data_IF_490388552246
#
_entry.id   IF_490388552246
#
_cell.length_a   1.000
_cell.length_b   1.000
_cell.length_c   1.000
_cell.angle_alpha   90.00
_cell.angle_beta   90.00
_cell.angle_gamma   90.00
#
_symmetry.space_group_name_H-M   'P 1'
#
loop_
_entity.id
_entity.type
_entity.pdbx_description
1 polymer ?
#
# COMPACT_ATOMS: atom_id res chain seq x y z
N UNK A 1 83.17 -36.54 10.82
CA UNK A 1 82.86 -35.92 10.31
C UNK A 1 81.73 -36.51 9.72
N UNK A 2 80.91 -35.41 9.46
CA UNK A 2 79.43 -35.65 9.85
C UNK A 2 78.60 -35.82 9.03
N UNK A 3 77.98 -36.89 9.38
CA UNK A 3 76.58 -37.31 8.46
C UNK A 3 75.51 -36.26 9.02
N UNK A 4 74.74 -35.82 7.97
CA UNK A 4 73.49 -34.97 7.90
C UNK A 4 72.21 -35.86 7.61
N UNK A 5 71.14 -36.17 8.73
CA UNK A 5 70.25 -36.64 8.84
C UNK A 5 69.20 -35.88 8.00
N UNK A 6 68.61 -36.57 6.78
CA UNK A 6 67.78 -35.74 6.51
C UNK A 6 66.07 -35.88 6.78
N UNK A 7 65.38 -35.11 7.42
CA UNK A 7 63.65 -35.44 8.03
C UNK A 7 62.69 -35.14 7.06
N UNK A 8 62.24 -36.39 6.36
CA UNK A 8 61.16 -35.86 6.02
C UNK A 8 59.86 -36.01 6.47
N UNK A 9 59.29 -34.85 6.64
CA UNK A 9 58.08 -34.08 6.83
C UNK A 9 57.20 -34.61 6.18
N UNK A 10 56.20 -35.26 6.41
CA UNK A 10 54.63 -35.77 5.44
C UNK A 10 53.77 -34.59 5.59
N UNK A 11 53.61 -33.50 4.93
CA UNK A 11 52.64 -32.14 5.22
C UNK A 11 50.79 -33.15 4.53
N UNK A 12 50.31 -33.63 6.02
CA UNK A 12 49.09 -33.96 5.74
C UNK A 12 48.21 -32.76 5.18
N UNK A 13 47.86 -32.21 4.05
CA UNK A 13 46.99 -31.13 3.69
C UNK A 13 45.32 -31.82 3.86
N UNK A 14 45.13 -31.58 5.39
CA UNK A 14 43.43 -31.34 5.42
C UNK A 14 42.46 -29.88 4.57
N UNK A 15 42.58 -30.44 3.16
CA UNK A 15 41.05 -29.60 3.03
C UNK A 15 39.82 -29.85 3.46
N UNK A 16 40.17 -28.34 4.38
CA UNK A 16 38.69 -28.15 5.30
C UNK A 16 37.53 -27.40 3.86
N UNK A 17 37.30 -28.11 3.55
CA UNK A 17 36.02 -27.33 2.79
C UNK A 17 35.16 -26.46 3.72
N UNK A 18 35.37 -25.29 3.44
CA UNK A 18 34.47 -24.24 4.43
C UNK A 18 33.83 -24.15 3.21
N UNK A 19 32.49 -24.73 3.40
CA UNK A 19 31.27 -24.06 3.12
C UNK A 19 30.97 -22.40 3.50
N UNK A 20 31.52 -21.72 2.95
CA UNK A 20 31.05 -20.20 3.43
C UNK A 20 29.36 -20.32 2.77
N UNK A 21 28.15 -20.52 3.56
CA UNK A 21 27.29 -19.85 2.96
C UNK A 21 27.04 -18.16 3.08
N UNK A 22 27.12 -17.86 1.57
CA UNK A 22 27.36 -16.62 0.98
C UNK A 22 25.87 -16.13 2.09
N UNK A 23 25.80 -16.05 2.86
CA UNK A 23 24.95 -14.81 2.65
C UNK A 23 25.16 -13.40 2.69
N UNK A 24 24.53 -13.23 1.62
CA UNK A 24 24.10 -12.04 1.14
C UNK A 24 23.85 -11.26 2.26
N UNK A 25 24.64 -10.05 2.72
CA UNK A 25 24.16 -9.00 3.32
C UNK A 25 23.44 -8.27 2.64
N UNK A 26 22.29 -8.37 1.95
CA UNK A 26 21.50 -7.42 1.43
C UNK A 26 21.65 -6.35 2.06
N UNK A 27 22.20 -4.90 1.57
CA UNK A 27 22.55 -3.59 2.63
C UNK A 27 21.39 -3.43 3.47
N UNK A 28 21.09 -2.87 4.61
CA UNK A 28 19.72 -2.31 5.67
C UNK A 28 19.13 -1.51 4.57
N UNK A 29 17.89 -1.74 4.25
CA UNK A 29 16.69 -0.99 3.53
C UNK A 29 16.16 0.20 4.17
N UNK A 30 15.42 1.41 3.85
CA UNK A 30 15.12 2.38 4.12
C UNK A 30 13.84 2.03 5.49
N UNK A 31 13.36 1.26 4.73
CA UNK A 31 11.98 1.08 5.72
C UNK A 31 12.26 -0.71 6.63
N UNK A 32 10.96 -0.68 7.21
CA UNK A 32 10.98 -1.74 8.09
C UNK A 32 10.71 -3.23 7.42
N UNK A 33 11.66 -4.21 7.07
CA UNK A 33 11.59 -5.17 6.43
C UNK A 33 10.52 -5.94 5.79
N UNK A 34 9.18 -6.20 6.88
CA UNK A 34 8.14 -6.90 6.81
C UNK A 34 7.56 -5.55 5.59
N UNK A 35 7.55 -4.77 5.18
CA UNK A 35 6.56 -3.47 4.59
C UNK A 35 7.51 -3.95 2.65
N UNK A 36 8.76 -4.35 2.54
CA UNK A 36 8.83 -4.41 1.37
C UNK A 36 7.96 -5.29 -0.06
N UNK A 37 7.50 -6.42 0.96
CA UNK A 37 6.95 -7.79 0.05
C UNK A 37 5.32 -7.83 0.87
N UNK A 38 4.89 -6.74 1.43
CA UNK A 38 3.56 -6.38 1.66
C UNK A 38 2.61 -6.54 0.96
N UNK A 39 1.51 -6.78 1.11
CA UNK A 39 0.46 -6.23 0.30
C UNK A 39 -0.70 -5.64 1.46
N UNK A 40 -1.02 -4.39 1.33
CA UNK A 40 -1.99 -3.60 2.32
C UNK A 40 -3.34 -4.33 2.16
N UNK A 41 -4.50 -3.90 3.33
CA UNK A 41 -5.94 -4.09 3.11
C UNK A 41 -6.19 -3.11 3.87
N UNK A 42 -6.96 -2.29 3.04
CA UNK A 42 -7.80 -0.73 3.94
C UNK A 42 -9.46 -1.77 4.13
N UNK A 43 -9.30 -2.06 5.49
CA UNK A 43 -10.50 -2.16 6.49
C UNK A 43 -11.55 -1.14 7.27
N UNK A 44 -12.32 -1.12 6.56
CA UNK A 44 -13.69 -0.25 6.56
C UNK A 44 -14.67 -0.93 7.80
N UNK A 45 -14.33 -1.34 9.06
CA UNK A 45 -15.24 -1.68 10.34
C UNK A 45 -16.93 -1.72 10.19
N UNK A 46 -16.79 -0.44 9.62
CA UNK A 46 -18.30 -0.45 9.61
C UNK A 46 -18.77 -0.93 9.00
N UNK A 47 -18.17 -0.98 7.74
CA UNK A 47 -18.83 -1.91 6.45
C UNK A 47 -18.34 -3.14 6.52
N UNK A 48 -17.17 -3.99 7.10
CA UNK A 48 -16.62 -5.02 6.59
C UNK A 48 -17.61 -6.15 7.32
N UNK A 49 -18.34 -6.00 8.12
CA UNK A 49 -19.39 -7.13 8.45
C UNK A 49 -20.65 -6.26 8.77
N UNK A 50 -21.90 -7.71 8.81
CA UNK A 50 -23.44 -6.85 9.34
C UNK A 50 -23.23 -6.20 10.39
N UNK A 51 -22.29 -6.35 11.68
CA UNK A 51 -22.45 -5.92 12.97
C UNK A 51 -21.65 -4.83 12.99
N UNK A 52 -20.51 -4.57 12.06
CA UNK A 52 -19.80 -3.55 11.55
C UNK A 52 -18.58 -3.45 12.74
N UNK A 53 -18.76 -4.34 13.83
CA UNK A 53 -17.36 -4.24 14.79
C UNK A 53 -16.36 -4.56 14.82
N UNK A 54 -15.09 -4.47 16.10
CA UNK A 54 -13.77 -5.60 15.92
C UNK A 54 -13.84 -7.18 16.53
N UNK A 55 -14.84 -7.25 17.47
CA UNK A 55 -15.19 -8.35 17.18
C UNK A 55 -15.49 -9.44 16.40
N UNK A 56 -16.75 -8.42 15.11
CA UNK A 56 -16.94 -9.37 14.16
C UNK A 56 -15.63 -9.43 13.35
N UNK A 57 -15.34 -8.49 13.03
CA UNK A 57 -13.95 -8.13 12.37
C UNK A 57 -12.75 -9.27 12.77
N UNK A 58 -12.60 -9.60 13.83
CA UNK A 58 -11.63 -10.39 14.22
C UNK A 58 -12.16 -11.76 13.34
N UNK A 59 -13.16 -12.32 13.85
CA UNK A 59 -13.54 -13.79 13.17
C UNK A 59 -13.43 -13.61 11.98
N UNK A 60 -12.97 -12.54 10.86
CA UNK A 60 -13.14 -12.71 9.74
C UNK A 60 -11.15 -12.60 9.15
N UNK A 61 -10.16 -12.15 10.50
CA UNK A 61 -8.91 -11.80 9.96
C UNK A 61 -8.12 -13.32 9.30
N UNK A 62 -8.47 -14.77 9.95
CA UNK A 62 -8.42 -15.62 9.04
C UNK A 62 -8.18 -15.65 7.60
N UNK A 63 -9.59 -15.45 7.03
CA UNK A 63 -10.23 -15.07 5.66
C UNK A 63 -8.94 -13.88 4.92
N UNK A 64 -9.00 -13.03 5.70
CA UNK A 64 -7.86 -11.94 5.17
C UNK A 64 -6.45 -12.70 5.31
N UNK A 65 -5.68 -13.36 6.13
CA UNK A 65 -4.38 -14.11 6.02
C UNK A 65 -4.80 -14.81 4.69
N UNK A 66 -6.12 -16.01 4.83
CA UNK A 66 -5.88 -16.73 3.90
C UNK A 66 -5.62 -16.18 2.24
N UNK A 67 -6.41 -14.98 2.11
CA UNK A 67 -6.11 -14.00 0.92
C UNK A 67 -5.20 -13.43 0.28
N UNK A 68 -3.95 -13.49 1.73
CA UNK A 68 -2.70 -12.92 1.82
C UNK A 68 -2.24 -11.71 2.15
N UNK A 69 -3.48 -11.28 3.08
CA UNK A 69 -2.58 -9.62 3.67
C UNK A 69 -1.95 -9.94 4.48
N UNK A 70 -0.96 -8.58 4.76
CA UNK A 70 0.11 -8.74 5.41
C UNK A 70 -0.32 -7.77 6.38
N UNK A 71 -0.27 -6.50 5.85
CA UNK A 71 -0.85 -4.85 6.80
C UNK A 71 -2.49 -4.61 6.74
N UNK A 72 -3.52 -4.80 8.11
CA UNK A 72 -4.56 -4.06 7.96
C UNK A 72 -4.47 -2.49 7.98
N UNK A 73 -5.05 -1.99 7.36
CA UNK A 73 -5.00 -0.33 7.47
C UNK A 73 -6.75 0.07 8.18
N UNK A 74 -6.62 0.01 9.24
CA UNK A 74 -8.24 0.46 10.04
C UNK A 74 -8.22 1.67 9.45
N UNK A 75 -9.30 2.10 9.06
CA UNK A 75 -10.21 3.25 8.73
C UNK A 75 -10.48 4.05 10.55
N UNK A 76 -10.53 5.13 10.32
CA UNK A 76 -10.59 5.81 11.69
C UNK A 76 -11.76 5.29 12.29
N UNK A 77 -11.48 4.73 13.65
CA UNK A 77 -12.31 4.42 14.97
C UNK A 77 -12.38 4.80 15.64
N UNK A 78 -12.09 6.04 16.36
CA UNK A 78 -12.34 7.07 17.47
C UNK A 78 -13.40 7.56 17.39
N UNK A 79 -14.01 8.05 18.01
CA UNK A 79 -15.63 8.26 18.91
C UNK A 79 -15.93 9.51 17.64
N UNK A 80 -16.82 10.29 17.21
CA UNK A 80 -17.32 10.58 16.14
C UNK A 80 -18.04 11.95 16.67
N UNK A 81 -17.63 12.79 16.70
CA UNK A 81 -18.78 14.23 17.12
C UNK A 81 -20.03 14.25 16.80
N UNK A 82 -20.77 14.84 17.41
CA UNK A 82 -22.18 15.20 17.33
C UNK A 82 -22.44 16.67 16.76
N UNK A 83 -21.82 17.58 17.24
CA UNK A 83 -21.69 18.97 16.20
C UNK A 83 -21.71 19.08 14.85
N UNK A 84 -22.85 19.48 14.19
CA UNK A 84 -22.54 19.54 12.62
C UNK A 84 -22.61 18.06 12.09
N UNK A 85 -22.69 16.66 12.68
CA UNK A 85 -22.75 15.69 12.00
C UNK A 85 -23.93 15.23 11.21
N UNK A 86 -23.07 15.18 9.70
CA UNK A 86 -23.60 14.39 8.40
C UNK A 86 -24.01 13.38 8.25
N UNK A 87 -25.20 13.35 7.75
CA UNK A 87 -26.18 11.37 8.41
C UNK A 87 -26.09 11.05 9.34
N UNK A 88 -26.36 9.47 9.62
CA UNK A 88 -27.31 8.98 10.49
C UNK A 88 -26.15 8.81 11.71
N UNK A 89 -24.55 8.06 11.39
CA UNK A 89 -23.83 7.75 11.79
C UNK A 89 -22.39 8.83 12.05
N UNK A 90 -22.58 10.29 10.80
CA UNK A 90 -21.22 11.04 10.86
C UNK A 90 -20.36 10.30 9.76
N UNK A 91 -19.09 11.15 9.98
CA UNK A 91 -18.08 11.11 9.03
C UNK A 91 -16.62 10.13 9.94
N UNK A 92 -16.47 9.45 9.64
CA UNK A 92 -15.08 8.57 10.26
C UNK A 92 -13.88 9.33 10.65
N UNK A 93 -14.28 10.78 10.12
CA UNK A 93 -13.12 11.79 10.04
C UNK A 93 -13.00 12.88 11.20
N UNK A 94 -14.88 13.03 11.67
CA UNK A 94 -14.99 13.82 12.48
C UNK A 94 -14.16 13.66 13.73
N UNK A 95 -12.86 13.94 14.55
CA UNK A 95 -12.46 12.92 15.45
C UNK A 95 -13.46 14.00 16.57
N UNK A 96 -14.00 13.18 17.91
CA UNK A 96 -14.54 13.58 18.97
C UNK A 96 -13.03 13.46 20.21
N UNK A 97 -12.34 12.25 20.29
CA UNK A 97 -11.93 12.08 20.97
C UNK A 97 -10.64 10.68 20.30
N UNK A 98 -8.98 11.45 20.36
CA UNK A 98 -8.16 11.08 19.79
C UNK A 98 -8.03 9.80 20.66
N UNK A 99 -8.00 9.28 21.76
CA UNK A 99 -7.32 8.41 22.68
C UNK A 99 -8.65 7.20 23.20
N UNK A 100 -9.88 7.21 22.34
CA UNK A 100 -11.07 6.38 22.66
C UNK A 100 -11.49 5.44 21.40
N UNK A 101 -11.84 4.33 21.48
CA UNK A 101 -12.15 3.30 20.63
C UNK A 101 -13.62 3.80 20.18
N UNK A 102 -14.26 3.98 19.29
CA UNK A 102 -15.70 4.23 19.16
C UNK A 102 -16.94 3.20 19.46
N UNK A 103 -17.77 3.55 20.25
CA UNK A 103 -18.82 2.33 21.12
C UNK A 103 -19.58 1.91 19.64
N UNK A 104 -19.22 2.52 18.77
CA UNK A 104 -20.17 1.39 17.22
C UNK A 104 -19.35 0.54 17.38
N UNK A 105 -17.57 0.21 17.30
CA UNK A 105 -17.29 -0.90 16.49
C UNK A 105 -16.84 -1.98 17.64
N UNK A 106 -17.06 -1.15 19.51
CA UNK A 106 -16.69 -2.26 20.57
C UNK A 106 -16.12 -1.36 21.67
N UNK A 107 -15.34 -1.90 22.28
CA UNK A 107 -13.93 -1.59 23.57
C UNK A 107 -13.29 -1.77 22.98
N UNK A 108 -12.17 -1.00 23.74
CA UNK A 108 -10.42 -0.79 23.97
C UNK A 108 -10.11 -2.44 23.89
N UNK A 109 -11.21 -3.76 24.73
CA UNK A 109 -10.53 -4.86 25.04
C UNK A 109 -11.19 -5.69 23.09
N UNK A 110 -12.03 -5.11 22.53
CA UNK A 110 -12.60 -6.08 21.35
C UNK A 110 -11.10 -5.28 20.65
N UNK A 111 -11.07 -4.18 20.42
CA UNK A 111 -9.69 -3.47 19.44
C UNK A 111 -8.67 -4.40 19.37
N UNK A 112 -7.99 -4.52 21.37
CA UNK A 112 -6.72 -4.90 21.63
C UNK A 112 -7.25 -6.77 21.02
N UNK A 113 -8.18 -6.89 21.29
CA UNK A 113 -8.10 -8.97 20.80
C UNK A 113 -7.87 -8.52 19.47
N UNK A 114 -8.51 -7.67 18.73
CA UNK A 114 -8.16 -7.77 16.86
C UNK A 114 -6.89 -7.49 16.40
N UNK A 115 -6.37 -6.16 17.36
CA UNK A 115 -4.84 -6.31 17.35
C UNK A 115 -4.17 -7.76 17.66
N UNK A 116 -3.79 -8.51 18.32
CA UNK A 116 -2.97 -9.90 19.18
C UNK A 116 -3.76 -10.81 18.08
N UNK A 117 -5.14 -10.73 17.45
CA UNK A 117 -5.60 -12.12 16.62
C UNK A 117 -4.71 -11.73 15.17
N UNK A 118 -4.53 -10.35 14.88
CA UNK A 118 -3.76 -9.91 13.32
C UNK A 118 -2.61 -10.32 13.33
N UNK A 119 -2.08 -9.87 14.92
CA UNK A 119 -0.41 -10.39 15.18
C UNK A 119 -0.11 -11.78 14.68
N UNK A 120 -1.03 -12.64 15.43
CA UNK A 120 -0.96 -13.99 16.04
C UNK A 120 -0.89 -14.65 14.55
N UNK A 121 -1.50 -14.01 13.45
CA UNK A 121 -1.16 -14.54 12.37
C UNK A 121 -0.36 -13.97 11.45
N UNK A 122 0.21 -12.94 12.05
CA UNK A 122 1.44 -12.33 11.10
C UNK A 122 1.40 -11.16 10.50
N UNK A 123 0.10 -10.89 10.53
CA UNK A 123 -0.38 -9.21 10.13
C UNK A 123 -0.08 -7.97 10.36
N UNK A 124 0.42 -7.30 10.44
CA UNK A 124 0.25 -5.61 10.72
C UNK A 124 -0.66 -5.04 10.98
N UNK A 125 -0.77 -4.01 11.82
CA UNK A 125 -2.19 -3.05 12.15
C UNK A 125 -1.84 -1.70 12.17
N UNK A 126 -2.06 -0.99 11.26
CA UNK A 126 -1.71 0.58 11.22
C UNK A 126 -3.26 1.49 10.87
N UNK A 127 -3.48 2.38 11.92
CA UNK A 127 -4.55 3.02 12.19
C UNK A 127 -4.70 4.35 11.32
N UNK A 128 -5.82 4.57 10.89
CA UNK A 128 -5.79 5.61 9.92
C UNK A 128 -6.03 6.99 11.38
N UNK A 129 -4.88 8.00 10.90
CA UNK A 129 -4.86 9.47 11.52
C UNK A 129 -5.11 10.45 11.28
N UNK A 130 -6.00 10.90 12.02
CA UNK A 130 -6.97 12.30 11.35
C UNK A 130 -6.19 13.35 12.07
N UNK A 131 -5.16 13.63 11.06
CA UNK A 131 -4.08 14.78 12.16
C UNK A 131 -4.35 16.89 11.53
N UNK A 132 -5.22 16.68 10.65
CA UNK A 132 -5.28 17.93 10.33
C UNK A 132 -7.16 18.62 11.07
N UNK A 133 -7.67 17.84 11.33
CA UNK A 133 -8.87 18.63 11.71
C UNK A 133 -9.38 18.20 12.99
N UNK A 134 -10.38 18.27 14.00
CA UNK A 134 -11.53 17.23 14.71
C UNK A 134 -12.43 17.85 14.38
N UNK A 135 -13.06 17.01 15.22
CA UNK A 135 -14.70 17.14 15.26
C UNK A 135 -14.77 18.51 16.01
N UNK A 136 -15.74 19.42 15.50
CA UNK A 136 -16.20 21.23 16.24
C UNK A 136 -16.70 20.82 17.80
N UNK A 137 -17.20 19.70 18.59
CA UNK A 137 -17.31 19.15 19.90
C UNK A 137 -16.35 18.88 20.72
N UNK A 138 -14.86 18.54 20.04
CA UNK A 138 -13.69 18.31 20.46
C UNK A 138 -13.84 18.41 21.72
N UNK A 139 -12.75 18.11 22.42
CA UNK A 139 -12.22 18.73 24.01
C UNK A 139 -11.42 19.85 23.49
N UNK A 140 -10.68 19.62 23.00
CA UNK A 140 -9.87 20.90 22.12
C UNK A 140 -10.06 22.06 21.65
N UNK A 141 -11.45 21.95 21.20
CA UNK A 141 -12.05 23.85 21.58
C UNK A 141 -11.99 24.31 22.08
N UNK A 142 -11.75 23.73 23.65
CA UNK A 142 -11.60 24.74 24.68
C UNK A 142 -10.52 25.48 24.91
N UNK A 143 -9.48 24.66 24.39
CA UNK A 143 -8.07 25.16 24.19
C UNK A 143 -7.78 26.44 23.48
N UNK A 144 -7.36 27.26 23.83
CA UNK A 144 -7.26 28.99 22.93
C UNK A 144 -6.09 28.42 22.24
N UNK A 145 -6.29 29.09 21.49
CA UNK A 145 -5.09 29.03 20.05
C UNK A 145 -5.10 27.21 19.48
N UNK A 146 -5.45 26.38 19.83
CA UNK A 146 -5.48 24.72 19.55
C UNK A 146 -6.22 25.06 17.99
N UNK A 147 -7.51 25.89 17.67
CA UNK A 147 -7.74 25.59 16.53
C UNK A 147 -7.37 27.23 15.69
N UNK A 148 -7.97 26.95 14.41
CA UNK A 148 -8.05 28.72 13.70
C UNK A 148 -9.48 28.90 14.16
N UNK A 149 -9.73 30.25 14.10
CA UNK A 149 -11.08 30.66 14.73
C UNK A 149 -11.06 31.80 13.71
N UNK A 150 -12.19 32.21 12.96
CA UNK A 150 -12.43 33.34 12.03
C UNK A 150 -12.45 35.09 13.04
N UNK A 151 -12.56 36.03 12.56
CA UNK A 151 -12.72 37.11 13.12
C UNK A 151 -13.79 37.38 14.04
N UNK A 152 -15.10 36.59 13.84
CA UNK A 152 -15.96 36.42 14.94
C UNK A 152 -15.52 35.55 15.60
N UNK A 153 -14.51 34.52 16.15
CA UNK A 153 -14.54 33.82 16.95
C UNK A 153 -14.78 32.24 16.88
N UNK A 154 -15.13 31.98 15.44
CA UNK A 154 -15.90 30.94 15.20
C UNK A 154 -14.77 29.79 14.83
N UNK A 155 -15.13 28.58 14.85
CA UNK A 155 -14.51 27.51 14.53
C UNK A 155 -13.92 27.44 12.92
N UNK A 156 -12.87 27.73 12.38
CA UNK A 156 -12.56 27.28 10.91
C UNK A 156 -12.74 25.65 10.27
N UNK A 157 -13.71 26.30 9.57
CA UNK A 157 -14.09 24.86 8.85
C UNK A 157 -13.00 24.71 7.49
N UNK A 158 -12.65 23.57 6.93
CA UNK A 158 -11.79 23.27 5.73
C UNK A 158 -12.65 23.21 4.57
N UNK A 159 -12.66 24.01 3.87
CA UNK A 159 -13.42 23.03 2.33
C UNK A 159 -15.00 23.20 2.49
N UNK A 160 -15.50 22.31 1.91
CA UNK A 160 -17.01 21.88 2.37
C UNK A 160 -17.23 21.04 3.53
N UNK A 161 -15.86 20.74 4.47
CA UNK A 161 -16.00 20.54 5.60
C UNK A 161 -16.70 20.27 6.71
N UNK A 162 -18.19 20.76 6.56
CA UNK A 162 -18.64 21.34 7.51
C UNK A 162 -18.74 20.95 8.89
N UNK A 163 -18.26 19.62 9.25
CA UNK A 163 -18.56 18.79 10.32
C UNK A 163 -16.94 18.56 10.98
N UNK A 164 -16.15 19.47 10.48
CA UNK A 164 -14.78 19.61 11.14
C UNK A 164 -14.56 20.76 11.57
N UNK A 165 -13.41 21.00 12.44
CA UNK A 165 -12.51 22.16 12.72
C UNK A 165 -11.16 21.93 12.51
N UNK A 166 -10.64 22.84 11.99
CA UNK A 166 -9.17 22.66 11.46
C UNK A 166 -8.40 22.59 12.62
N UNK A 167 -7.55 22.22 12.67
CA UNK A 167 -6.14 22.59 13.79
C UNK A 167 -5.03 23.58 13.61
N UNK A 168 -4.86 24.11 14.60
CA UNK A 168 -3.68 25.30 14.74
C UNK A 168 -2.08 25.08 14.96
N UNK A 169 -1.28 24.55 14.19
CA UNK A 169 0.07 24.06 14.16
C UNK A 169 0.82 24.71 14.83
N UNK A 170 0.75 26.30 14.34
CA UNK A 170 1.36 26.95 14.77
C UNK A 170 1.43 27.05 16.85
N UNK A 171 0.42 26.35 17.63
CA UNK A 171 0.46 26.35 18.77
C UNK A 171 1.11 25.02 18.81
N UNK A 172 2.29 25.18 20.28
CA UNK A 172 3.12 24.11 20.28
C UNK A 172 2.58 23.11 21.45
N UNK A 173 1.48 23.83 22.18
CA UNK A 173 1.11 22.44 23.11
C UNK A 173 0.02 21.23 22.45
N UNK A 174 -0.81 22.23 21.33
CA UNK A 174 -1.80 21.18 20.46
C UNK A 174 -0.71 20.05 19.88
N UNK A 175 0.25 21.20 18.68
CA UNK A 175 1.45 19.75 18.82
C UNK A 175 1.58 18.71 19.20
N UNK A 176 2.18 18.87 20.79
CA UNK A 176 2.46 18.09 21.75
C UNK A 176 1.42 17.09 22.12
N UNK A 177 0.09 17.49 22.38
CA UNK A 177 -1.00 16.66 22.28
C UNK A 177 -1.15 15.67 21.37
N UNK A 178 -1.39 16.46 19.49
CA UNK A 178 -1.28 15.50 18.87
C UNK A 178 -0.22 14.10 19.10
N UNK A 179 0.85 14.51 18.98
CA UNK A 179 1.76 13.46 18.88
C UNK A 179 1.81 12.48 20.53
N UNK A 180 1.94 13.04 21.55
CA UNK A 180 0.93 11.89 22.69
C UNK A 180 -0.05 11.03 22.38
N UNK A 181 -1.48 11.78 21.61
CA UNK A 181 -1.99 10.92 20.90
C UNK A 181 -2.11 9.74 20.11
N UNK A 182 -0.73 9.87 19.37
CA UNK A 182 -0.53 8.63 18.70
C UNK A 182 0.39 7.66 19.22
N UNK A 183 1.53 8.28 20.37
CA UNK A 183 2.17 7.61 21.01
C UNK A 183 1.17 6.87 21.98
N UNK A 184 -0.14 6.96 22.38
CA UNK A 184 -1.01 6.57 23.20
C UNK A 184 -1.65 5.05 22.26
N UNK A 185 -1.66 4.87 21.06
CA UNK A 185 -1.97 3.96 20.51
C UNK A 185 -0.82 3.14 20.16
N UNK A 186 0.20 3.73 20.25
CA UNK A 186 1.76 2.13 20.28
C UNK A 186 1.67 1.60 21.58
N UNK A 187 1.53 2.52 22.56
CA UNK A 187 2.01 2.20 24.11
C UNK A 187 0.95 1.08 24.11
N UNK A 188 -0.69 1.72 24.09
CA UNK A 188 -1.55 0.75 24.97
C UNK A 188 -1.85 -0.79 23.88
N UNK A 189 -1.80 -0.55 22.60
CA UNK A 189 -2.25 -1.85 21.85
C UNK A 189 -1.19 -1.86 20.65
N UNK A 190 0.14 -1.71 20.88
CA UNK A 190 0.97 -2.05 20.17
C UNK A 190 1.13 -2.33 18.53
N UNK A 191 0.28 -1.34 18.20
CA UNK A 191 -0.07 -1.34 16.70
C UNK A 191 1.35 -0.93 15.71
N UNK A 192 1.46 -1.36 14.27
CA UNK A 192 2.42 -1.30 13.78
C UNK A 192 2.94 0.54 13.31
N UNK A 193 1.80 1.36 13.11
CA UNK A 193 2.00 2.87 12.40
C UNK A 193 0.70 3.50 12.15
N UNK A 194 0.75 4.00 11.42
CA UNK A 194 -0.19 4.93 10.87
C UNK A 194 -0.62 5.19 9.30
N UNK A 195 -1.56 5.37 8.90
CA UNK A 195 -2.01 5.87 7.67
C UNK A 195 -2.39 7.72 7.99
N UNK A 196 -1.70 8.49 6.89
CA UNK A 196 -2.05 9.88 7.87
C UNK A 196 -3.19 10.60 6.58
N UNK A 197 -4.27 11.30 7.67
CA UNK A 197 -5.26 11.83 6.48
C UNK A 197 -4.58 13.14 6.27
N UNK A 198 -5.17 13.27 5.13
CA UNK A 198 -4.46 14.32 4.50
C UNK A 198 -3.23 14.90 4.31
N UNK A 199 -2.30 14.63 5.04
CA UNK A 199 -1.03 14.83 5.47
C UNK A 199 -0.21 15.97 4.91
N UNK A 200 -0.55 16.22 3.60
CA UNK A 200 0.02 17.37 2.99
C UNK A 200 -0.77 18.93 3.75
N UNK A 201 -1.78 18.76 4.15
CA UNK A 201 -2.05 19.36 5.26
C UNK A 201 -1.65 20.30 6.42
N UNK A 202 -1.22 19.51 6.70
CA UNK A 202 -0.38 19.21 8.17
C UNK A 202 1.29 19.56 7.54
N UNK A 203 1.72 20.73 8.43
CA UNK A 203 3.09 21.23 8.46
C UNK A 203 4.33 19.52 8.80
N UNK A 204 5.14 19.76 7.35
CA UNK A 204 6.40 18.83 7.15
C UNK A 204 7.75 19.02 8.50
N UNK A 205 7.30 19.57 9.10
CA UNK A 205 8.28 19.92 10.38
C UNK A 205 7.93 19.19 11.61
N UNK A 206 6.50 19.47 11.76
CA UNK A 206 5.90 18.81 12.89
C UNK A 206 5.91 17.02 12.30
N UNK A 207 5.78 16.36 11.00
CA UNK A 207 5.21 15.28 10.90
C UNK A 207 7.22 14.49 11.38
N UNK A 208 8.26 15.41 10.82
CA UNK A 208 9.65 14.95 10.89
C UNK A 208 9.97 14.93 12.46
N UNK A 209 9.45 15.73 13.48
CA UNK A 209 9.83 16.20 14.76
C UNK A 209 9.21 14.66 15.46
N UNK A 210 7.55 14.77 15.15
CA UNK A 210 6.76 13.81 15.67
C UNK A 210 7.33 11.87 15.21
N UNK A 211 7.64 11.90 13.60
CA UNK A 211 7.94 10.37 13.72
C UNK A 211 9.33 10.34 14.07
N UNK A 212 10.44 11.40 14.29
CA UNK A 212 11.77 11.65 15.12
C UNK A 212 11.64 10.78 16.82
N UNK A 213 11.08 11.44 16.91
CA UNK A 213 10.30 10.97 18.48
C UNK A 213 9.85 9.92 18.67
N UNK A 214 8.81 9.66 17.62
CA UNK A 214 8.10 7.90 18.27
C UNK A 214 9.09 6.84 17.81
N UNK A 215 10.47 6.99 16.68
CA UNK A 215 11.46 5.93 16.37
C UNK A 215 11.78 5.59 17.50
N UNK A 216 12.32 6.77 18.37
CA UNK A 216 12.99 6.24 19.23
C UNK A 216 12.50 4.97 20.08
N UNK A 217 11.34 4.86 20.37
CA UNK A 217 11.09 4.01 21.32
C UNK A 217 9.98 3.07 20.47
N UNK A 218 9.22 3.16 19.29
CA UNK A 218 8.68 2.41 18.25
C UNK A 218 9.32 2.30 16.99
N UNK A 219 10.66 1.88 17.05
CA UNK A 219 11.41 2.03 15.70
C UNK A 219 10.91 0.94 14.46
N UNK A 220 9.90 0.13 14.21
CA UNK A 220 9.75 -0.66 13.90
C UNK A 220 8.40 -0.21 13.29
N UNK A 221 7.36 0.97 13.14
CA UNK A 221 6.76 1.45 12.72
C UNK A 221 6.78 2.05 11.54
N UNK A 222 5.47 1.68 10.73
CA UNK A 222 5.05 1.86 9.12
C UNK A 222 4.05 3.19 9.02
N UNK A 223 4.58 4.16 8.17
CA UNK A 223 3.82 5.10 8.13
C UNK A 223 3.91 5.77 6.61
N UNK A 224 2.33 5.80 6.52
CA UNK A 224 1.65 6.11 5.01
C UNK A 224 0.90 7.50 4.73
N UNK A 225 1.74 8.33 3.91
CA UNK A 225 0.70 9.53 3.86
C UNK A 225 -0.44 9.57 2.47
N UNK A 226 -1.67 10.05 3.02
CA UNK A 226 -2.16 10.74 1.93
C UNK A 226 -1.27 11.59 1.32
N UNK A 227 -0.75 11.59 0.61
CA UNK A 227 -0.11 13.05 -0.09
C UNK A 227 0.26 12.51 -1.58
N UNK A 228 0.62 13.69 -2.47
CA UNK A 228 1.43 12.95 -3.81
C UNK A 228 1.82 14.12 -4.43
N UNK A 229 2.80 13.88 -5.23
CA UNK A 229 3.99 15.55 -6.00
C UNK A 229 3.84 16.52 -5.30
N UNK A 230 3.01 17.97 -5.24
CA UNK A 230 3.90 18.72 -4.17
C UNK A 230 4.22 18.98 -3.26
N UNK A 231 4.02 17.13 -2.21
CA UNK A 231 4.19 17.14 -0.96
C UNK A 231 5.27 15.98 -0.59
N UNK A 232 5.74 15.80 -2.06
CA UNK A 232 6.76 14.65 -2.04
C UNK A 232 8.44 14.47 -1.06
N UNK A 233 8.32 15.75 -0.42
CA UNK A 233 9.18 15.88 0.66
C UNK A 233 8.65 15.38 2.08
N UNK A 234 7.94 14.87 2.07
CA UNK A 234 6.90 13.68 3.35
C UNK A 234 7.97 12.85 3.39
N UNK A 235 8.38 12.60 2.27
CA UNK A 235 8.84 10.67 1.86
C UNK A 235 10.31 10.91 1.81
N UNK A 236 10.70 11.94 2.07
CA UNK A 236 11.73 12.66 2.16
C UNK A 236 12.42 11.65 3.95
N UNK A 237 11.75 11.92 4.80
CA UNK A 237 12.38 11.59 6.33
C UNK A 237 10.73 11.02 7.13
N UNK A 238 9.45 11.67 6.77
CA UNK A 238 8.81 11.39 7.53
C UNK A 238 8.03 9.73 7.56
N UNK A 239 7.60 9.74 6.07
CA UNK A 239 7.16 8.40 4.87
C UNK A 239 7.51 7.54 4.56
N UNK A 240 7.41 6.29 5.00
CA UNK A 240 7.54 5.33 4.13
C UNK A 240 7.09 5.51 2.55
N UNK A 241 5.80 5.53 2.42
CA UNK A 241 4.58 5.57 1.95
C UNK A 241 4.14 6.73 1.57
N UNK A 242 3.56 6.56 -0.07
CA UNK A 242 2.92 7.58 -0.28
C UNK A 242 1.84 7.56 -1.58
N UNK A 243 0.53 8.20 -1.86
CA UNK A 243 -0.51 7.75 -2.60
C UNK A 243 -0.29 8.09 -4.23
N UNK A 244 -0.58 7.12 -4.74
CA UNK A 244 -0.59 7.03 -6.24
C UNK A 244 -1.88 7.39 -6.86
N UNK A 245 -2.05 8.78 -6.21
CA UNK A 245 -3.70 9.12 -7.04
C UNK A 245 -3.63 9.55 -8.97
N UNK A 246 -2.08 10.17 -8.95
CA UNK A 246 -2.39 10.35 -10.44
C UNK A 246 -2.25 9.19 -11.19
N UNK A 247 -1.50 8.16 -10.75
CA UNK A 247 -1.76 7.06 -11.57
C UNK A 247 -3.33 6.10 -11.15
N UNK A 248 -3.48 6.68 -10.43
CA UNK A 248 -5.15 5.64 -10.51
C UNK A 248 -5.69 6.38 -11.08
N UNK A 249 -5.75 8.03 -11.25
CA UNK A 249 -6.64 8.31 -12.31
C UNK A 249 -6.56 8.46 -13.62
N UNK A 250 -5.02 7.82 -13.89
CA UNK A 250 -4.63 7.72 -15.31
C UNK A 250 -4.65 6.23 -15.62
N UNK A 251 -4.49 5.34 -14.89
CA UNK A 251 -5.70 4.42 -15.02
C UNK A 251 -6.87 4.20 -15.19
N UNK A 252 -8.14 4.92 -14.71
CA UNK A 252 -9.49 5.16 -15.05
C UNK A 252 -9.46 5.65 -16.33
N UNK A 253 -9.01 6.69 -16.76
CA UNK A 253 -8.55 7.09 -18.01
C UNK A 253 -8.25 6.21 -18.86
N UNK A 254 -7.52 5.58 -18.92
CA UNK A 254 -7.26 4.17 -19.76
C UNK A 254 -8.20 3.21 -20.19
N UNK A 255 -8.77 2.82 -18.89
CA UNK A 255 -10.06 2.20 -18.45
C UNK A 255 -11.29 3.03 -19.81
N UNK A 256 -11.59 4.33 -19.58
CA UNK A 256 -12.16 4.94 -20.18
C UNK A 256 -12.00 5.04 -21.88
N UNK A 257 -11.11 4.71 -22.38
CA UNK A 257 -10.77 5.41 -23.63
C UNK A 257 -10.36 6.89 -23.68
N UNK A 258 -9.76 6.98 -22.79
CA UNK A 258 -9.14 8.28 -23.05
C UNK A 258 -7.97 8.77 -22.90
N UNK A 259 -6.69 8.01 -22.59
CA UNK A 259 -5.46 7.55 -22.48
C UNK A 259 -5.51 5.98 -22.88
N UNK A 260 -4.11 6.31 -23.20
CA UNK A 260 -3.44 4.53 -23.61
C UNK A 260 -2.14 4.64 -22.69
N UNK A 261 -1.34 3.35 -22.86
CA UNK A 261 -0.16 3.22 -22.62
C UNK A 261 0.83 4.26 -22.42
N UNK A 262 1.28 5.24 -23.10
CA UNK A 262 2.17 6.00 -23.23
C UNK A 262 1.88 7.17 -21.91
N UNK A 263 0.57 7.22 -22.05
CA UNK A 263 0.32 8.22 -20.42
C UNK A 263 0.81 7.87 -19.07
N UNK A 264 0.77 6.14 -18.91
CA UNK A 264 1.67 5.32 -17.98
C UNK A 264 3.28 5.82 -18.10
N UNK A 265 3.39 5.57 -19.12
CA UNK A 265 4.89 5.69 -18.83
C UNK A 265 5.44 7.23 -18.87
N UNK A 266 4.91 7.88 -19.43
CA UNK A 266 5.03 9.42 -19.07
C UNK A 266 4.92 9.50 -17.37
N UNK A 267 3.87 9.16 -16.86
CA UNK A 267 3.53 9.65 -15.50
C UNK A 267 5.30 8.44 -14.52
N UNK A 268 5.15 7.32 -15.12
CA UNK A 268 6.65 7.00 -14.20
C UNK A 268 7.67 7.54 -14.36
N UNK A 269 7.73 7.78 -16.03
CA UNK A 269 9.58 9.09 -15.82
C UNK A 269 9.26 10.27 -15.00
N UNK A 270 7.81 10.56 -14.98
CA UNK A 270 7.84 12.09 -14.04
C UNK A 270 7.79 11.57 -12.23
N UNK A 271 7.45 10.60 -11.88
CA UNK A 271 7.45 9.99 -10.41
C UNK A 271 8.83 9.59 -10.33
N UNK A 272 9.84 9.19 -10.91
CA UNK A 272 11.27 8.74 -10.95
C UNK A 272 12.13 10.22 -10.98
N UNK A 273 11.43 11.39 -11.12
CA UNK A 273 12.07 12.65 -11.00
C UNK A 273 11.71 13.47 -10.24
N UNK A 274 10.64 12.66 -9.22
CA UNK A 274 9.86 13.86 -7.76
C UNK A 274 10.11 12.93 -6.58
N UNK A 275 10.34 11.93 -6.64
CA UNK A 275 10.07 11.20 -5.39
C UNK A 275 11.65 10.23 -5.36
N UNK A 276 11.81 10.54 -4.05
CA UNK A 276 12.84 9.44 -3.81
C UNK A 276 12.62 7.66 -4.36
N UNK A 277 13.83 7.14 -4.72
CA UNK A 277 13.70 5.58 -5.14
C UNK A 277 13.69 4.91 -4.20
N UNK A 278 13.88 5.21 -2.61
CA UNK A 278 13.31 4.24 -1.55
C UNK A 278 11.59 4.63 -1.06
N UNK A 279 11.13 5.53 -1.76
CA UNK A 279 9.53 6.45 -1.66
C UNK A 279 8.76 5.04 -1.85
N UNK A 280 7.46 4.07 -1.02
CA UNK A 280 6.92 3.36 -1.51
C UNK A 280 5.69 4.20 -2.20
N UNK A 281 5.46 3.77 -3.40
CA UNK A 281 4.17 4.65 -3.82
C UNK A 281 2.63 2.85 -3.06
N UNK A 282 1.66 3.64 -2.96
CA UNK A 282 0.57 2.92 -2.82
C UNK A 282 -0.65 2.95 -4.23
N UNK A 283 -0.23 1.32 -4.45
CA UNK A 283 -0.73 1.44 -6.04
C UNK A 283 -2.60 0.75 -5.81
N UNK A 284 -3.58 1.73 -6.53
CA UNK A 284 -4.80 0.90 -5.93
C UNK A 284 -5.80 1.34 -7.37
N UNK A 285 -6.93 0.87 -7.07
CA UNK A 285 -7.99 0.47 -8.29
C UNK A 285 -9.25 0.98 -7.31
N UNK A 286 -9.21 0.85 -6.15
CA UNK A 286 -10.44 1.34 -5.30
C UNK A 286 -9.64 1.95 -3.88
N UNK A 287 -10.80 3.04 -3.49
CA UNK A 287 -10.04 3.16 -1.91
C UNK A 287 -11.85 3.58 -1.08
N UNK A 288 -11.68 3.53 0.06
CA UNK A 288 -12.56 4.15 0.68
C UNK A 288 -13.68 5.55 0.18
N UNK A 289 -12.69 6.81 -0.75
CA UNK A 289 -12.93 7.73 -0.93
C UNK A 289 -13.61 7.49 -2.60
N UNK A 290 -13.04 6.71 -3.40
CA UNK A 290 -13.44 6.30 -4.68
C UNK A 290 -14.45 5.57 -4.98
N UNK A 291 -15.00 4.63 -4.05
CA UNK A 291 -15.83 3.85 -3.52
C UNK A 291 -16.94 4.37 -3.46
N UNK A 292 -16.90 5.77 -2.81
CA UNK A 292 -18.06 6.12 -1.85
C UNK A 292 -18.09 7.67 -2.93
N UNK A 293 -17.27 8.15 -3.14
CA UNK A 293 -17.88 9.35 -4.09
C UNK A 293 -17.86 9.29 -5.65
N UNK A 294 -16.88 8.93 -6.16
CA UNK A 294 -16.44 8.33 -7.59
C UNK A 294 -17.31 7.19 -8.63
N UNK A 295 -17.59 5.86 -7.70
CA UNK A 295 -18.08 4.50 -7.93
C UNK A 295 -17.34 3.60 -7.59
N UNK A 296 -17.62 2.10 -7.90
CA UNK A 296 -16.75 1.03 -7.44
C UNK A 296 -16.19 1.26 -8.78
N UNK A 297 -15.16 -0.20 -8.56
CA UNK A 297 -14.18 -0.13 -9.92
C UNK A 297 -14.52 -0.99 -10.87
N UNK A 298 -15.74 -1.54 -11.10
CA UNK A 298 -16.66 -1.92 -11.78
C UNK A 298 -17.07 -1.01 -12.89
N UNK A 299 -17.58 0.46 -11.59
CA UNK A 299 -18.79 1.36 -12.27
C UNK A 299 -17.30 2.26 -13.09
N UNK A 300 -16.50 2.84 -12.59
CA UNK A 300 -15.11 3.24 -13.28
C UNK A 300 -14.43 2.28 -14.39
N UNK A 301 -13.90 1.34 -14.02
CA UNK A 301 -12.94 0.42 -15.17
C UNK A 301 -14.02 -0.12 -16.22
N UNK A 302 -14.98 -1.02 -15.90
CA UNK A 302 -15.92 -1.94 -16.45
C UNK A 302 -14.86 -3.18 -16.19
N UNK A 303 -14.80 -3.67 -17.48
CA UNK A 303 -13.97 -5.15 -17.64
C UNK A 303 -12.73 -4.94 -18.19
N UNK A 304 -12.08 -3.80 -17.65
CA UNK A 304 -10.84 -3.87 -17.71
C UNK A 304 -10.29 -3.81 -16.13
N UNK A 305 -10.75 -3.82 -14.98
CA UNK A 305 -10.69 -3.96 -13.82
C UNK A 305 -9.64 -4.99 -13.13
N UNK A 306 -10.22 -5.81 -13.47
CA UNK A 306 -8.95 -7.59 -12.89
C UNK A 306 -7.88 -7.18 -13.41
N UNK A 307 -7.90 -6.42 -15.01
CA UNK A 307 -6.55 -6.16 -15.53
C UNK A 307 -5.62 -4.71 -14.83
N UNK A 308 -6.13 -4.09 -14.50
CA UNK A 308 -5.42 -3.15 -13.70
C UNK A 308 -5.33 -3.31 -11.78
N UNK A 309 -5.85 -3.93 -11.41
CA UNK A 309 -5.95 -5.16 -10.26
C UNK A 309 -4.62 -5.82 -10.80
N UNK A 310 -4.04 -6.60 -11.52
CA UNK A 310 -2.92 -7.29 -11.77
C UNK A 310 -1.93 -5.93 -11.76
N UNK A 311 -2.03 -5.02 -12.38
CA UNK A 311 -1.09 -4.43 -12.94
C UNK A 311 -0.64 -3.58 -11.57
N UNK A 312 -1.32 -3.35 -10.34
CA UNK A 312 -0.74 -2.48 -9.57
C UNK A 312 -0.06 -3.61 -8.84
N UNK A 313 -0.11 -4.94 -8.57
CA UNK A 313 0.85 -6.03 -8.77
C UNK A 313 2.52 -6.09 -9.10
N UNK A 314 2.02 -5.71 -10.45
CA UNK A 314 3.67 -5.85 -11.14
C UNK A 314 4.38 -4.76 -11.11
N UNK A 315 3.83 -3.39 -11.08
CA UNK A 315 4.51 -2.01 -11.43
C UNK A 315 5.32 -1.83 -9.87
N UNK A 316 6.27 -0.92 -9.78
CA UNK A 316 6.78 -0.74 -8.45
C UNK A 316 5.69 0.01 -7.71
N UNK A 317 6.18 -0.66 -5.74
CA UNK A 317 5.10 -0.10 -5.27
C UNK A 317 4.70 -1.69 -4.36
N UNK A 318 3.49 -0.88 -3.22
CA UNK A 318 2.78 -1.60 -3.00
C UNK A 318 1.06 -1.87 -2.90
N UNK A 319 0.51 -3.02 -3.70
CA UNK A 319 -0.93 -2.92 -3.73
C UNK A 319 -1.74 -2.64 -2.91
N UNK A 320 -3.09 -1.99 -2.68
CA UNK A 320 -4.01 -1.89 -1.77
C UNK A 320 -4.52 -2.70 -2.22
N UNK A 321 -5.90 -3.34 -1.24
CA UNK A 321 -7.12 -4.23 -1.08
C UNK A 321 -8.36 -3.44 -0.87
N UNK A 322 -8.59 -2.67 -1.37
CA UNK A 322 -10.39 -2.31 -0.63
C UNK A 322 -11.59 -3.06 0.32
N UNK A 323 -11.98 -2.86 1.31
CA UNK A 323 -12.85 -4.00 1.69
C UNK A 323 -13.74 -4.12 0.30
N UNK A 324 -14.18 -5.10 0.61
CA UNK A 324 -14.90 -5.86 0.02
C UNK A 324 -14.67 -6.17 -1.81
N UNK A 325 -13.39 -5.84 -2.08
CA UNK A 325 -12.78 -5.71 -3.96
C UNK A 325 -12.45 -7.25 -3.64
N UNK A 326 -12.10 -7.73 -2.74
CA UNK A 326 -12.21 -10.15 -3.01
C UNK A 326 -13.58 -10.38 -3.12
N UNK A 327 -14.22 -9.68 -2.63
CA UNK A 327 -15.73 -10.05 -3.18
C UNK A 327 -15.94 -9.83 -4.57
N UNK A 328 -15.57 -9.19 -4.80
CA UNK A 328 -16.62 -8.32 -6.39
C UNK A 328 -17.61 -7.57 -5.98
N UNK A 329 -17.54 -6.99 -4.80
CA UNK A 329 -18.66 -6.25 -4.34
C UNK A 329 -19.16 -5.04 -5.14
N UNK A 330 -19.71 -4.88 -5.87
CA UNK A 330 -20.04 -3.85 -6.44
C UNK A 330 -20.66 -2.63 -5.97
N UNK A 331 -20.94 -2.10 -4.93
CA UNK A 331 -22.00 -0.88 -4.15
C UNK A 331 -21.07 -0.81 -3.54
N UNK A 332 -21.19 0.90 -4.08
CA UNK A 332 -20.73 2.36 -3.51
C UNK A 332 -21.50 2.24 -2.01
N UNK A 333 -20.36 1.84 -0.92
CA UNK A 333 -20.71 1.95 0.52
C UNK A 333 -21.22 3.37 0.67
N UNK A 334 -22.01 3.19 1.78
CA UNK A 334 -22.60 4.53 2.29
C UNK A 334 -21.62 5.21 3.44
N UNK A 335 -21.27 6.24 3.01
CA UNK A 335 -20.33 7.07 3.80
C UNK A 335 -20.71 7.40 5.53
N UNK A 336 -21.77 7.87 5.34
CA UNK A 336 -22.52 8.68 6.92
C UNK A 336 -23.24 7.70 7.32
N UNK A 337 -23.45 6.51 7.14
CA UNK A 337 -24.50 5.42 7.66
C UNK A 337 -23.95 4.20 7.69
N UNK A 338 -24.61 3.23 8.29
CA UNK A 338 -24.35 1.92 8.57
C UNK A 338 -24.48 1.12 6.81
N UNK A 339 -23.59 0.58 5.99
CA UNK A 339 -24.27 -0.74 5.38
C UNK A 339 -23.28 -2.28 5.61
N UNK A 340 -22.84 -2.52 3.99
CA UNK A 340 -22.42 -3.94 4.39
C UNK A 340 -22.11 -4.31 2.96
N UNK A 341 -20.52 -4.50 2.93
CA UNK A 341 -20.10 -5.22 1.85
C UNK A 341 -21.00 -6.50 1.33
N UNK A 342 -21.60 -6.80 -0.16
CA UNK A 342 -21.82 -7.81 -0.82
C UNK A 342 -20.91 -9.04 -0.44
N UNK A 343 -20.44 -10.38 0.41
CA UNK A 343 -19.87 -11.17 0.42
C UNK A 343 -20.69 -12.26 -0.45
N UNK A 344 -19.35 -12.73 -1.60
CA UNK A 344 -19.65 -13.81 -2.41
C UNK A 344 -18.90 -15.04 -2.31
N UNK A 345 -19.67 -16.34 -1.85
CA UNK A 345 -18.93 -17.33 -1.97
C UNK A 345 -18.23 -17.59 -2.90
N UNK A 346 -16.99 -18.13 -3.12
CA UNK A 346 -16.45 -18.76 -4.23
C UNK A 346 -16.29 -17.42 -5.31
N UNK A 347 -15.99 -16.24 -4.93
CA UNK A 347 -16.10 -14.95 -5.66
C UNK A 347 -14.38 -15.71 -6.70
N UNK A 348 -14.28 -15.23 -7.84
CA UNK A 348 -13.13 -15.23 -8.65
C UNK A 348 -12.11 -13.83 -8.45
N UNK A 349 -12.94 -12.94 -7.96
CA UNK A 349 -11.61 -11.44 -7.12
C UNK A 349 -10.94 -12.45 -6.29
N UNK A 350 -11.62 -13.24 -5.47
CA UNK A 350 -11.03 -13.94 -4.16
C UNK A 350 -9.84 -14.65 -4.96
N UNK A 351 -9.93 -15.31 -5.39
CA UNK A 351 -8.80 -16.23 -6.09
C UNK A 351 -7.86 -15.28 -7.10
N UNK A 352 -8.61 -14.58 -7.69
CA UNK A 352 -7.36 -13.42 -8.29
C UNK A 352 -6.43 -12.89 -7.23
N UNK A 353 -7.19 -12.23 -6.38
CA UNK A 353 -5.97 -11.67 -5.37
C UNK A 353 -5.09 -12.15 -4.69
N UNK A 354 -5.39 -13.49 -4.04
CA UNK A 354 -4.74 -14.86 -3.75
C UNK A 354 -3.92 -15.20 -4.51
N UNK A 355 -3.86 -15.42 -6.08
CA UNK A 355 -3.10 -15.61 -6.61
C UNK A 355 -1.85 -14.32 -7.00
N UNK A 356 -2.21 -13.78 -6.85
CA UNK A 356 -1.73 -11.65 -6.91
C UNK A 356 -0.42 -11.81 -5.89
N UNK A 357 -0.93 -11.97 -4.39
CA UNK A 357 -0.83 -11.91 -3.59
C UNK A 357 0.42 -12.89 -3.00
N UNK A 358 0.31 -13.93 -3.94
CA UNK A 358 1.19 -15.22 -3.69
C UNK A 358 2.29 -14.51 -4.51
N UNK A 359 1.62 -14.84 -5.73
CA UNK A 359 2.81 -13.79 -6.80
C UNK A 359 3.67 -13.18 -6.12
N UNK A 360 3.47 -12.13 -5.30
CA UNK A 360 4.08 -10.92 -4.99
C UNK A 360 5.07 -11.53 -3.35
N UNK A 361 4.62 -12.40 -3.06
CA UNK A 361 5.46 -12.82 -1.86
C UNK A 361 6.24 -13.61 -2.11
N UNK A 362 6.85 -14.73 -3.20
CA UNK A 362 6.90 -15.37 -3.77
C UNK A 362 8.54 -15.07 -4.29
N UNK A 363 7.97 -13.59 -5.05
CA UNK A 363 9.04 -12.97 -5.78
C UNK A 363 9.64 -11.85 -5.24
N UNK A 364 11.51 -12.03 -5.19
CA UNK A 364 12.30 -10.28 -4.80
C UNK A 364 11.98 -9.82 -5.72
N UNK A 365 11.70 -9.49 -7.00
CA UNK A 365 12.00 -9.26 -7.83
C UNK A 365 10.79 -8.07 -7.84
N UNK A 366 9.40 -8.79 -7.44
CA UNK A 366 8.33 -7.39 -7.08
C UNK A 366 8.27 -6.87 -5.93
N UNK A 367 8.73 -7.03 -5.14
CA UNK A 367 9.10 -6.08 -3.81
C UNK A 367 9.70 -5.25 -4.13
N UNK A 368 9.09 -3.63 -3.28
CA UNK A 368 8.78 -2.44 -3.05
C UNK A 368 10.19 -1.89 -3.40
N UNK A 369 9.96 -0.47 -4.10
CA UNK A 369 11.64 0.33 -4.12
C UNK A 369 12.64 -0.50 -4.35
N UNK A 370 13.88 0.06 -3.56
CA UNK A 370 15.17 -0.78 -3.40
C UNK A 370 15.46 -2.25 -2.97
N UNK A 371 14.49 -2.38 -2.77
CA UNK A 371 14.40 -4.17 -2.16
C UNK A 371 13.81 -4.90 -3.22
N UNK A 372 13.12 -4.25 -4.46
CA UNK A 372 12.69 -5.10 -5.66
C UNK A 372 14.04 -4.69 -6.64
N UNK A 373 13.15 -4.85 -7.64
CA UNK A 373 13.61 -5.12 -9.05
C UNK A 373 13.02 -3.44 -10.12
N UNK A 374 14.35 -2.82 -10.33
CA UNK A 374 13.55 -1.40 -11.68
C UNK A 374 12.47 -2.39 -12.68
N UNK A 375 11.64 -1.15 -13.21
CA UNK A 375 11.06 -1.35 -14.17
C UNK A 375 11.64 -0.53 -15.46
N UNK A 376 11.75 -1.75 -16.51
CA UNK A 376 12.28 -1.17 -17.53
C UNK A 376 11.38 -1.86 -18.66
N UNK A 377 10.66 -0.49 -19.68
CA UNK A 377 10.08 -0.86 -20.79
C UNK A 377 10.80 -1.79 -22.37
N UNK A 378 10.01 -2.45 -22.34
CA UNK A 378 9.91 -3.64 -23.29
C UNK A 378 9.61 -3.06 -24.52
N UNK A 379 10.20 -2.39 -25.37
CA UNK A 379 9.99 -1.92 -27.36
C UNK A 379 9.26 -2.44 -27.68
N UNK A 380 8.04 -2.74 -27.86
CA UNK A 380 7.04 -3.55 -28.49
C UNK A 380 6.22 -2.10 -29.83
N UNK A 381 6.04 -3.37 -30.58
CA UNK A 381 5.32 -2.51 -32.30
C UNK A 381 3.85 -1.98 -31.87
N UNK A 382 2.98 -2.25 -31.02
CA UNK A 382 1.58 -2.08 -30.39
C UNK A 382 1.79 -1.01 -29.75
N UNK A 383 1.69 0.29 -29.50
CA UNK A 383 0.68 1.37 -28.50
C UNK A 383 0.10 1.67 -27.78
N UNK A 384 -0.83 0.61 -28.00
CA UNK A 384 -2.59 0.22 -26.95
C UNK A 384 -2.03 -1.43 -26.03
N UNK A 385 -0.82 -1.44 -26.36
CA UNK A 385 0.42 -2.80 -25.92
C UNK A 385 1.11 -2.15 -24.43
N UNK A 386 0.81 -2.19 -23.13
CA UNK A 386 1.52 -1.69 -21.81
C UNK A 386 2.87 -3.45 -22.06
N UNK A 387 4.15 -2.73 -22.60
CA UNK A 387 5.04 -4.44 -21.92
C UNK A 387 5.68 -3.95 -21.38
N UNK A 388 6.49 -4.65 -20.02
CA UNK A 388 7.54 -4.09 -19.31
C UNK A 388 8.39 -5.30 -18.62
N UNK A 389 9.64 -5.36 -18.53
CA UNK A 389 10.29 -6.31 -17.51
C UNK A 389 11.12 -6.03 -16.57
N UNK A 390 10.93 -6.55 -15.20
CA UNK A 390 11.69 -6.30 -13.60
C UNK A 390 12.66 -7.42 -13.57
N UNK A 391 13.95 -7.37 -13.93
CA UNK A 391 15.10 -7.96 -14.08
C UNK A 391 16.00 -7.75 -12.65
N UNK A 392 15.89 -8.72 -11.66
CA UNK A 392 17.20 -8.93 -10.72
C UNK A 392 18.45 -8.37 -10.78
N UNK A 393 18.81 -7.47 -9.92
CA UNK A 393 20.46 -7.13 -9.91
C UNK A 393 21.01 -8.01 -9.98
N UNK A 394 20.77 -9.59 -9.76
CA UNK A 394 21.68 -10.79 -9.88
C UNK A 394 21.97 -10.99 -11.70
N UNK A 395 21.16 -10.34 -12.42
CA UNK A 395 20.95 -10.48 -13.82
C UNK A 395 20.77 -11.96 -14.51
N UNK A 396 19.58 -12.81 -13.42
CA UNK A 396 19.54 -13.95 -13.78
C UNK A 396 17.93 -14.43 -13.42
N UNK A 397 16.67 -13.52 -13.36
CA UNK A 397 16.29 -13.80 -12.91
C UNK A 397 15.28 -12.25 -13.48
N UNK A 398 13.66 -12.75 -13.96
CA UNK A 398 13.38 -11.61 -14.11
C UNK A 398 11.58 -11.72 -14.30
N UNK A 399 10.91 -10.38 -13.84
CA UNK A 399 9.35 -10.83 -14.22
C UNK A 399 8.68 -9.94 -15.74
N UNK A 400 8.23 -10.34 -16.78
CA UNK A 400 8.05 -9.70 -17.74
C UNK A 400 6.32 -9.48 -17.64
N UNK A 401 6.17 -8.41 -17.43
CA UNK A 401 4.36 -8.10 -18.01
C UNK A 401 4.03 -6.93 -19.50
N UNK A 402 2.71 -7.88 -19.82
CA UNK A 402 2.45 -7.58 -21.02
C UNK A 402 0.65 -7.07 -20.34
N UNK A 403 0.36 -6.49 -21.00
CA UNK A 403 -0.86 -5.68 -20.66
C UNK A 403 -1.79 -4.92 -21.96
N UNK A 404 -2.80 -5.54 -22.34
CA UNK A 404 -3.51 -5.04 -23.64
C UNK A 404 -4.32 -3.94 -22.64
N UNK A 405 -3.79 -2.52 -22.99
CA UNK A 405 -5.14 -1.47 -22.22
C UNK A 405 -6.01 -1.15 -23.57
N UNK A 406 -6.45 -1.99 -23.82
CA UNK A 406 -7.67 -1.83 -24.86
C UNK A 406 -9.01 -2.74 -24.49
N UNK A 407 -10.08 -2.19 -25.18
CA UNK A 407 -11.03 -3.29 -25.40
C UNK A 407 -11.41 -3.45 -26.35
N UNK A 408 -10.09 -3.80 -26.98
CA UNK A 408 -10.22 -4.81 -28.34
C UNK A 408 -8.89 -6.02 -28.19
N UNK A 409 -9.23 -6.82 -29.11
CA UNK A 409 -8.16 -7.67 -29.58
C UNK A 409 -7.23 -7.41 -30.23
N UNK A 410 -5.33 -7.38 -29.42
CA UNK A 410 -4.59 -6.41 -29.75
C UNK A 410 -3.54 -7.85 -30.47
N UNK A 411 -2.77 -7.60 -31.30
CA UNK A 411 -1.38 -8.31 -31.96
C UNK A 411 -0.35 -7.32 -31.31
N UNK A 412 0.53 -8.15 -31.14
CA UNK A 412 1.75 -7.08 -31.05
C UNK A 412 3.55 -8.53 -30.66
N UNK A 413 4.25 -7.69 -31.15
CA UNK A 413 5.52 -8.70 -31.40
C UNK A 413 6.64 -7.96 -29.81
N UNK A 414 6.70 -8.41 -29.45
CA UNK A 414 7.78 -8.13 -28.56
C UNK A 414 8.91 -8.55 -28.17
N UNK A 415 10.57 -8.12 -28.59
CA UNK A 415 11.26 -8.78 -28.04
C UNK A 415 12.06 -8.71 -26.83
N UNK A 416 11.64 -9.73 -26.26
CA UNK A 416 11.96 -9.88 -24.85
C UNK A 416 13.51 -9.90 -24.66
N UNK A 417 14.04 -8.83 -24.19
CA UNK A 417 15.72 -8.83 -23.82
C UNK A 417 16.20 -7.34 -23.28
N UNK A 418 17.01 -7.38 -22.58
CA UNK A 418 17.58 -6.66 -21.67
C UNK A 418 19.26 -6.54 -21.56
N UNK A 419 19.71 -5.09 -21.94
CA UNK A 419 21.20 -5.35 -22.30
C UNK A 419 21.95 -5.77 -21.07
N UNK A 420 22.88 -6.59 -21.63
CA UNK A 420 23.99 -7.01 -20.39
C UNK A 420 23.14 -8.36 -19.43
N UNK A 421 22.07 -8.97 -19.84
CA UNK A 421 21.65 -9.67 -18.99
C UNK A 421 21.56 -10.84 -19.95
N UNK A 422 21.80 -12.01 -19.48
CA UNK A 422 21.33 -13.16 -19.58
C UNK A 422 19.89 -13.98 -19.50
N UNK A 423 18.97 -13.44 -19.66
CA UNK A 423 17.45 -13.84 -19.59
C UNK A 423 17.26 -15.45 -20.05
N UNK A 424 16.60 -16.05 -19.04
CA UNK A 424 16.24 -17.48 -19.43
C UNK A 424 15.63 -17.54 -20.84
N UNK A 425 15.97 -18.82 -21.32
CA UNK A 425 15.38 -19.03 -22.43
C UNK A 425 13.50 -19.08 -22.48
N UNK A 426 13.21 -19.35 -21.14
CA UNK A 426 11.38 -19.73 -21.32
C UNK A 426 11.05 -19.05 -20.12
N UNK A 427 9.91 -18.51 -19.97
CA UNK A 427 9.08 -18.27 -18.93
C UNK A 427 7.98 -18.75 -18.67
N UNK A 428 7.58 -18.63 -17.43
CA UNK A 428 5.65 -19.15 -16.76
C UNK A 428 4.77 -18.39 -16.69
N UNK A 429 4.26 -17.91 -16.98
CA UNK A 429 3.20 -17.46 -16.85
C UNK A 429 2.13 -17.81 -15.33
N UNK A 430 1.15 -17.18 -14.51
CA UNK A 430 0.26 -17.36 -13.74
C UNK A 430 -0.55 -18.53 -13.83
N UNK A 431 -0.77 -19.03 -15.30
CA UNK A 431 -1.27 -19.92 -15.15
C UNK A 431 -0.68 -21.05 -15.70
N UNK A 432 0.26 -21.15 -15.66
CA UNK A 432 1.41 -22.24 -16.33
C UNK A 432 1.59 -22.22 -17.61
N UNK A 433 1.81 -21.44 -18.44
CA UNK A 433 1.77 -21.56 -19.95
C UNK A 433 2.83 -20.96 -20.01
N UNK A 434 3.69 -21.57 -20.86
CA UNK A 434 5.31 -21.49 -21.08
C UNK A 434 5.44 -20.70 -22.37
N UNK A 435 6.50 -19.27 -22.12
CA UNK A 435 6.86 -18.49 -23.54
C UNK A 435 8.29 -18.81 -23.65
N UNK A 436 8.59 -19.13 -25.19
CA UNK A 436 10.02 -19.39 -25.05
C UNK A 436 10.20 -17.69 -25.88
N UNK A 437 11.24 -17.02 -25.19
CA UNK A 437 12.08 -15.70 -25.55
C UNK A 437 13.16 -16.08 -27.13
N UNK A 438 13.39 -16.87 -26.83
CA UNK A 438 14.55 -17.49 -28.37
C UNK A 438 14.19 -16.70 -29.54
N UNK A 439 12.60 -15.93 -30.16
CA UNK A 439 12.44 -14.93 -30.65
C UNK A 439 11.56 -14.54 -29.98
N UNK A 440 11.48 -12.98 -30.44
CA UNK A 440 10.32 -12.19 -30.27
C UNK A 440 8.67 -12.65 -30.06
N UNK A 441 8.32 -12.84 -28.70
CA UNK A 441 6.64 -13.10 -28.66
C UNK A 441 6.00 -12.59 -29.83
N UNK A 442 5.33 -13.47 -30.54
CA UNK A 442 4.44 -12.91 -31.30
C UNK A 442 2.86 -13.47 -30.59
N UNK A 443 2.11 -12.45 -30.21
CA UNK A 443 0.80 -12.53 -29.23
C UNK A 443 -0.16 -11.83 -29.83
N UNK A 444 -1.39 -12.63 -29.78
CA UNK A 444 -2.80 -12.03 -29.85
C UNK A 444 -3.80 -11.97 -28.69
N UNK A 445 -3.72 -10.41 -27.34
CA UNK A 445 -4.48 -10.58 -26.54
C UNK A 445 -5.74 -10.22 -26.86
N UNK A 446 -6.30 -10.76 -26.01
CA UNK A 446 -7.67 -10.52 -25.85
C UNK A 446 -7.97 -9.18 -25.36
N UNK A 447 -9.55 -8.47 -25.11
CA UNK A 447 -9.81 -7.36 -24.74
C UNK A 447 -9.11 -7.51 -23.06
N UNK A 448 -8.36 -6.44 -22.85
CA UNK A 448 -7.71 -6.60 -21.22
C UNK A 448 -6.78 -7.55 -20.62
N UNK A 449 -6.47 -8.53 -21.66
CA UNK A 449 -6.06 -9.15 -21.17
C UNK A 449 -4.61 -8.99 -20.89
N UNK A 450 -4.06 -9.48 -19.61
CA UNK A 450 -2.56 -9.41 -19.22
C UNK A 450 -2.07 -10.96 -18.96
N UNK A 451 -0.43 -10.92 -19.11
CA UNK A 451 0.34 -11.98 -19.08
C UNK A 451 1.57 -11.08 -17.90
N UNK A 452 1.87 -11.99 -16.62
CA UNK A 452 2.66 -11.72 -16.02
C UNK A 452 3.48 -12.79 -15.88
N UNK A 453 4.82 -12.79 -16.81
CA UNK A 453 5.70 -14.38 -16.36
C UNK A 453 6.71 -14.16 -15.73
N UNK A 454 7.46 -15.32 -15.26
CA UNK A 454 8.77 -15.29 -14.33
C UNK A 454 9.73 -16.87 -14.94
#
# INVERSE_FOLDING_TARGET
MTMKKIFLAMLALLSFACCTKQTSCEAPGKHVEWAYNAVIYELNTRQFTPEGTFAAATEQLPVLKELGVDIIWVMPMQPIGELGRKGGLGSYYAIKDYCAVNPEFGTKEDFQAFVDKAHGLGMKVILDWVANHTAPDHPWTQNEGWHYRDSLGNLMVQYDWTDISKLNYSNADMRHAMLESMKWWLDTFGIDGFRCDVAYEVPTDFWDATYDTLRMTHPNIFTLSEAEHADSLLTVKSFDMYYGWELHHIMNDVAQGKKNADSLWAYFAKADTIFPDYAIRMNFTSNHDENSWAGTEMTRMGDAYPMFAAFTYFIPGMPLIYTGQEYGSNRMLRFFDKDTIERKDNAQEFAMYQKLNKMRHESKILRSQEKGAAMHCLTNDNNAVFSAIRVCPCGKKAVVGIFNMTDEEQTVNIPVAHPGLALPETFTDLDGVKYSIKEPLHLTLAPWQYIIMQ
#
